data_IF_449897174602
#
_entry.id   IF_449897174602
#
_cell.length_a   1.000
_cell.length_b   1.000
_cell.length_c   1.000
_cell.angle_alpha   90.00
_cell.angle_beta   90.00
_cell.angle_gamma   90.00
#
_symmetry.space_group_name_H-M   'P 1'
#
loop_
_entity.id
_entity.type
_entity.pdbx_description
1 polymer ?
#
# COMPACT_ATOMS: atom_id res chain seq x y z
N UNK A 1 -7.26 4.50 15.69
CA UNK A 1 -6.57 3.81 15.05
C UNK A 1 -7.22 3.69 14.05
N UNK A 2 -6.22 3.60 12.64
CA UNK A 2 -7.02 2.79 11.39
C UNK A 2 -6.03 2.30 10.91
N UNK A 3 -6.31 1.62 10.20
CA UNK A 3 -6.11 0.69 9.01
C UNK A 3 -6.12 1.29 7.65
N UNK A 4 -5.11 1.66 6.75
CA UNK A 4 -5.39 1.70 5.49
C UNK A 4 -4.80 0.85 4.55
N UNK A 5 -5.63 -0.13 3.83
CA UNK A 5 -5.29 -1.16 3.09
C UNK A 5 -5.28 -1.18 1.92
N UNK A 6 -3.86 -1.50 1.37
CA UNK A 6 -3.68 -1.20 -0.54
C UNK A 6 -3.01 -2.65 -0.97
N UNK A 7 -4.04 -2.98 -1.46
CA UNK A 7 -3.67 -4.49 -2.76
C UNK A 7 -3.47 -3.87 -4.03
N UNK A 8 -1.91 -4.51 -4.13
CA UNK A 8 -1.24 -3.84 -5.37
C UNK A 8 -1.40 -5.27 -6.27
N UNK A 9 -1.79 -5.35 -7.57
CA UNK A 9 -1.74 -6.23 -8.31
C UNK A 9 -0.74 -6.17 -9.31
N UNK A 10 0.24 -6.80 -9.62
CA UNK A 10 1.74 -6.66 -10.67
C UNK A 10 1.60 -7.80 -11.63
N UNK A 11 2.59 -7.14 -12.61
CA UNK A 11 2.96 -8.53 -13.65
C UNK A 11 4.25 -9.34 -12.90
N UNK A 12 4.20 -10.33 -12.69
CA UNK A 12 5.26 -10.72 -12.55
C UNK A 12 6.75 -10.37 -13.13
N UNK A 13 6.70 -10.39 -14.06
CA UNK A 13 8.16 -9.78 -14.93
C UNK A 13 8.85 -8.45 -14.84
N UNK A 14 8.03 -7.64 -13.34
CA UNK A 14 8.48 -6.93 -12.04
C UNK A 14 8.33 -6.80 -10.87
N UNK A 15 8.26 -7.81 -10.93
CA UNK A 15 8.10 -7.97 -9.54
C UNK A 15 8.86 -7.62 -7.99
N UNK A 16 10.05 -7.88 -8.77
CA UNK A 16 11.46 -7.27 -8.20
C UNK A 16 11.65 -5.43 -8.00
N UNK A 17 11.85 -5.69 -9.25
CA UNK A 17 11.47 -3.70 -9.26
C UNK A 17 10.56 -3.02 -8.52
N UNK A 18 9.35 -3.52 -9.09
CA UNK A 18 8.48 -3.00 -7.71
C UNK A 18 8.34 -3.40 -6.23
N UNK A 19 8.84 -4.25 -5.90
CA UNK A 19 9.18 -4.67 -4.52
C UNK A 19 10.40 -3.79 -3.65
N UNK A 20 11.58 -3.60 -4.66
CA UNK A 20 12.49 -2.44 -4.40
C UNK A 20 12.22 -1.59 -4.49
N UNK A 21 11.10 -0.63 -5.32
CA UNK A 21 10.43 0.52 -5.36
C UNK A 21 8.99 0.82 -3.79
N UNK A 22 8.84 -0.21 -4.05
CA UNK A 22 7.46 -0.36 -2.93
C UNK A 22 8.35 0.02 -1.53
N UNK A 23 9.78 -0.72 -0.65
CA UNK A 23 10.29 -0.78 0.08
C UNK A 23 10.32 0.34 0.11
N UNK A 24 11.16 1.74 -0.60
CA UNK A 24 11.22 2.98 -0.27
C UNK A 24 10.13 3.81 -0.48
N UNK A 25 8.90 3.92 -1.21
CA UNK A 25 7.51 4.28 -1.10
C UNK A 25 7.04 3.90 0.11
N UNK A 26 7.48 3.04 0.54
CA UNK A 26 6.52 2.58 2.42
C UNK A 26 7.07 3.55 3.17
N UNK A 27 8.91 3.32 3.44
CA UNK A 27 9.81 4.49 3.90
C UNK A 27 9.30 5.65 3.79
N UNK A 28 9.25 6.81 2.42
CA UNK A 28 8.22 7.70 2.42
C UNK A 28 7.07 8.26 2.85
N UNK A 29 6.34 7.32 3.06
CA UNK A 29 4.72 6.60 3.45
C UNK A 29 4.92 7.11 5.09
N UNK A 30 5.89 6.08 5.35
CA UNK A 30 5.94 6.15 7.50
C UNK A 30 6.47 7.07 7.96
N UNK A 31 6.99 8.34 7.14
CA UNK A 31 7.66 9.48 7.01
C UNK A 31 6.88 10.89 7.78
N UNK A 32 5.39 10.57 6.76
CA UNK A 32 4.07 11.38 6.81
C UNK A 32 3.58 11.59 8.20
N UNK A 33 3.67 12.73 8.57
CA UNK A 33 2.44 12.66 10.20
C UNK A 33 1.65 11.91 10.42
N UNK A 34 1.82 10.86 11.37
CA UNK A 34 0.22 10.39 11.75
C UNK A 34 0.77 8.73 11.57
N UNK A 35 1.25 8.02 10.54
CA UNK A 35 1.65 7.18 10.11
C UNK A 35 2.53 6.21 10.64
N UNK A 36 2.21 4.81 11.90
CA UNK A 36 2.75 4.13 12.72
C UNK A 36 3.87 3.28 12.38
N UNK A 37 3.25 2.89 11.10
CA UNK A 37 3.89 1.35 10.96
C UNK A 37 3.17 0.92 9.34
N UNK A 38 3.43 0.08 9.01
CA UNK A 38 3.39 -0.76 7.97
C UNK A 38 4.21 -2.37 8.12
N UNK A 39 2.98 -3.02 7.19
CA UNK A 39 2.75 -4.53 7.33
C UNK A 39 2.89 -4.99 5.57
N UNK A 40 3.65 -5.47 5.10
CA UNK A 40 3.45 -5.97 3.60
C UNK A 40 3.44 -7.75 3.72
N UNK A 41 2.21 -7.77 2.86
CA UNK A 41 2.08 -9.41 2.96
C UNK A 41 2.05 -9.78 1.49
N UNK A 42 2.24 -10.97 0.88
CA UNK A 42 1.97 -11.42 -0.54
C UNK A 42 0.88 -12.31 -0.51
N UNK A 43 0.00 -12.06 -1.22
CA UNK A 43 -1.59 -12.96 -1.09
C UNK A 43 -1.26 -14.05 -1.54
N UNK A 44 -1.60 -15.43 -1.28
CA UNK A 44 -1.15 -16.42 -1.52
C UNK A 44 -2.53 -17.08 -1.86
N UNK A 45 -3.57 -17.03 -1.12
CA UNK A 45 -4.90 -16.97 -1.36
C UNK A 45 -5.86 -15.79 -1.61
N UNK A 46 -6.75 -15.85 -2.25
CA UNK A 46 -6.75 -16.88 -3.62
C UNK A 46 -5.51 -16.40 -4.35
N UNK A 47 -5.10 -17.41 -5.01
CA UNK A 47 -4.10 -17.46 -6.49
C UNK A 47 -4.23 -16.41 -7.00
N UNK A 48 -3.20 -15.41 -7.38
CA UNK A 48 -3.48 -14.16 -7.95
C UNK A 48 -3.17 -14.94 -9.78
N UNK A 49 -3.45 -14.40 -10.69
CA UNK A 49 -3.92 -14.62 -11.86
C UNK A 49 -2.72 -15.19 -12.92
N UNK A 50 -2.43 -16.52 -13.76
CA UNK A 50 -1.17 -16.23 -14.34
C UNK A 50 -0.46 -14.94 -14.56
N UNK A 51 0.92 -15.27 -14.44
CA UNK A 51 1.65 -13.89 -14.53
C UNK A 51 1.29 -12.92 -14.02
N UNK A 52 0.89 -12.72 -12.38
CA UNK A 52 0.89 -12.14 -11.74
C UNK A 52 1.04 -12.02 -10.07
N UNK A 53 1.82 -10.59 -9.76
CA UNK A 53 1.84 -10.84 -8.30
C UNK A 53 0.49 -10.24 -7.54
N UNK A 54 0.33 -10.86 -6.41
CA UNK A 54 -0.56 -9.27 -5.55
C UNK A 54 0.49 -9.19 -4.04
N UNK A 55 0.02 -8.01 -4.04
CA UNK A 55 0.57 -7.84 -2.34
C UNK A 55 -0.42 -7.10 -1.95
N UNK A 56 -0.19 -7.13 -0.33
CA UNK A 56 -1.74 -6.23 0.34
C UNK A 56 -0.60 -5.55 1.01
N UNK A 57 -0.37 -4.37 1.20
CA UNK A 57 0.20 -3.52 2.33
C UNK A 57 -1.03 -2.80 3.48
N UNK A 58 -0.90 -3.12 4.49
CA UNK A 58 -1.45 -2.54 5.92
C UNK A 58 -0.81 -1.29 6.30
N UNK A 59 -1.00 -0.22 6.31
CA UNK A 59 -0.17 1.15 6.81
C UNK A 59 -1.19 1.51 7.98
N UNK A 60 -0.32 1.46 9.42
CA UNK A 60 -1.62 1.67 10.27
C UNK A 60 -1.59 3.48 10.34
N UNK A 61 -2.63 4.05 11.05
CA UNK A 61 -2.48 5.92 11.16
C UNK A 61 -3.12 6.02 12.91
N UNK A 62 -2.80 6.56 12.85
CA UNK A 62 -2.90 7.31 14.47
C UNK A 62 -4.50 7.00 14.95
N UNK A 63 -5.18 7.99 13.60
CA UNK A 63 -6.50 8.41 13.51
C UNK A 63 -7.17 9.13 11.83
N UNK A 64 -8.52 9.04 12.18
CA UNK A 64 -9.09 9.33 10.68
C UNK A 64 -8.51 10.48 10.31
N UNK A 65 -8.29 11.93 11.14
CA UNK A 65 -7.84 13.17 10.54
C UNK A 65 -6.66 13.02 10.08
N UNK A 66 -5.25 11.94 10.21
CA UNK A 66 -4.21 11.71 9.98
C UNK A 66 -4.58 11.15 7.97
N UNK A 67 -5.20 10.39 8.20
CA UNK A 67 -5.54 9.89 6.91
C UNK A 67 -5.97 10.93 5.88
N UNK A 68 -7.07 11.56 6.65
CA UNK A 68 -7.81 12.48 5.79
C UNK A 68 -7.09 13.55 5.23
N UNK A 69 -5.85 13.90 6.21
CA UNK A 69 -4.76 14.88 5.31
C UNK A 69 -3.72 13.98 4.69
N UNK A 70 -3.49 13.07 4.57
CA UNK A 70 -2.88 12.09 3.57
C UNK A 70 -3.19 12.29 2.53
N UNK A 71 -4.72 11.50 2.50
CA UNK A 71 -5.79 11.95 1.07
C UNK A 71 -5.82 13.24 0.49
N UNK A 72 -5.57 13.86 0.85
CA UNK A 72 -5.93 15.58 0.66
C UNK A 72 -4.16 15.85 -0.20
N UNK A 73 -3.47 16.29 1.18
CA UNK A 73 -2.28 16.89 0.45
C UNK A 73 -1.40 16.17 0.24
N UNK A 74 -1.19 14.56 0.25
CA UNK A 74 -0.04 14.37 -0.13
C UNK A 74 -0.38 12.45 -1.20
N UNK A 75 -1.31 12.13 -1.35
CA UNK A 75 -1.97 10.94 -2.24
C UNK A 75 -1.20 10.74 -3.35
N UNK A 76 -1.93 12.26 -4.02
CA UNK A 76 -1.32 12.50 -5.47
C UNK A 76 -0.40 12.43 -5.78
N UNK A 77 0.44 13.11 -5.41
CA UNK A 77 2.22 12.57 -5.30
C UNK A 77 2.63 11.71 -4.95
N UNK A 78 1.95 10.80 -4.18
CA UNK A 78 3.06 9.77 -4.01
C UNK A 78 2.31 8.17 -4.73
N UNK A 79 1.20 8.62 -4.93
CA UNK A 79 1.09 7.77 -6.09
C UNK A 79 1.48 8.13 -7.50
N UNK A 80 1.84 9.15 -7.83
CA UNK A 80 2.32 9.55 -9.06
C UNK A 80 3.51 8.84 -9.49
N UNK A 81 5.04 8.97 -8.84
CA UNK A 81 5.58 8.41 -9.08
C UNK A 81 5.57 6.87 -9.41
N UNK A 82 5.05 5.74 -8.64
CA UNK A 82 4.87 4.75 -9.44
C UNK A 82 3.61 4.08 -10.43
N UNK A 83 2.74 5.14 -10.76
CA UNK A 83 2.62 5.11 -11.96
C UNK A 83 2.91 6.12 -12.99
N UNK A 84 4.04 6.82 -12.60
CA UNK A 84 5.16 7.44 -13.57
C UNK A 84 5.99 5.92 -14.14
N UNK A 85 6.77 4.99 -12.88
CA UNK A 85 7.60 4.31 -13.57
C UNK A 85 6.87 2.80 -13.63
N UNK A 86 6.03 2.08 -13.44
CA UNK A 86 5.68 0.76 -14.10
C UNK A 86 3.89 1.05 -14.79
N UNK A 87 3.47 2.00 -15.15
CA UNK A 87 2.24 2.67 -16.03
C UNK A 87 0.85 1.20 -15.63
N UNK A 88 0.50 0.98 -16.62
CA UNK A 88 -0.50 -0.32 -16.37
C UNK A 88 0.17 -1.35 -15.77
N UNK A 89 1.15 -1.68 -15.76
CA UNK A 89 2.12 -2.93 -15.15
C UNK A 89 1.63 -3.46 -13.69
N UNK A 90 0.97 -2.30 -13.02
CA UNK A 90 0.17 -3.49 -11.92
C UNK A 90 -0.75 -1.65 -11.71
N UNK A 91 -1.88 -2.36 -10.45
CA UNK A 91 -3.19 -1.84 -9.99
C UNK A 91 -2.88 -1.95 -8.91
N UNK A 92 -3.79 -0.81 -8.16
CA UNK A 92 -3.84 -0.93 -6.74
C UNK A 92 -5.29 -0.40 -6.49
N UNK A 93 -5.86 -1.25 -5.47
CA UNK A 93 -7.33 -0.63 -4.85
C UNK A 93 -6.86 -1.08 -3.55
N UNK A 94 -7.98 0.03 -2.57
CA UNK A 94 -7.41 0.22 -1.21
C UNK A 94 -8.92 0.64 -0.19
N UNK A 95 -9.09 0.29 0.67
CA UNK A 95 -9.70 0.04 2.07
C UNK A 95 -9.03 0.68 3.00
N UNK A 96 -10.06 1.23 4.27
CA UNK A 96 -9.89 2.21 5.25
C UNK A 96 -10.36 1.41 5.76
N UNK A 97 -9.80 0.36 7.43
CA UNK A 97 -10.09 -0.54 8.01
C UNK A 97 -10.47 0.47 9.38
N UNK A 98 -11.54 -0.59 10.55
CA UNK A 98 -11.47 0.18 11.66
C UNK A 98 -11.53 -1.20 12.34
N UNK A 99 -9.74 -1.09 13.34
CA UNK A 99 -9.57 -2.96 13.72
C UNK A 99 -10.79 -2.49 14.96
N UNK A 100 -11.87 -3.50 15.31
CA UNK A 100 -12.87 -3.99 15.94
C UNK A 100 -12.59 -4.36 17.11
N UNK A 101 -10.99 -5.47 17.10
CA UNK A 101 -10.79 -6.27 18.19
C UNK A 101 -8.99 -6.55 17.82
N UNK A 102 -8.27 -6.60 19.25
CA UNK A 102 -7.02 -7.64 18.62
C UNK A 102 -7.07 -8.66 20.25
N UNK A 103 -6.80 -9.85 18.90
CA UNK A 103 -6.13 -11.19 20.41
C UNK A 103 -4.60 -11.39 20.36
N UNK A 104 -4.38 -11.88 21.34
CA UNK A 104 -2.61 -12.14 21.66
C UNK A 104 -2.88 -13.39 21.37
#
# INVERSE_FOLDING_TARGET
>A
MIVYEVNLDVESAIADEYRAWLAEHIAQMLALPGFSGAQTFEVIDPAPAPDRIVFCVHYHLRDQTALDTYLRDHATRMRADGATRFGERFRATRRVLHPVATYA
#
